data_IF_377993442311
#
_entry.id   IF_377993442311
#
_cell.length_a   1.000
_cell.length_b   1.000
_cell.length_c   1.000
_cell.angle_alpha   90.00
_cell.angle_beta   90.00
_cell.angle_gamma   90.00
#
_symmetry.space_group_name_H-M   'P 1'
#
loop_
_entity.id
_entity.type
_entity.pdbx_description
1 polymer ?
#
# COMPACT_ATOMS: atom_id res chain seq x y z
N UNK A 1 -2.07 -4.69 -24.03
CA UNK A 1 -2.69 -4.17 -23.21
C UNK A 1 -3.65 -3.06 -24.48
N UNK A 2 -4.73 -3.04 -25.20
CA UNK A 2 -5.32 -2.12 -25.30
C UNK A 2 -6.15 -0.72 -25.21
N UNK A 3 -7.21 -0.37 -26.19
CA UNK A 3 -7.93 0.84 -25.81
C UNK A 3 -9.09 0.37 -25.09
N UNK A 4 -9.55 -0.83 -25.38
CA UNK A 4 -10.83 -1.69 -24.70
C UNK A 4 -10.38 -2.42 -23.22
N UNK A 5 -9.33 -2.31 -23.52
CA UNK A 5 -8.25 -2.95 -21.43
C UNK A 5 -8.30 -1.64 -20.78
N UNK A 6 -7.62 -0.69 -21.46
CA UNK A 6 -7.33 0.89 -20.55
C UNK A 6 -9.07 1.51 -20.64
N UNK A 7 -9.83 1.02 -21.54
CA UNK A 7 -11.29 1.71 -20.90
C UNK A 7 -11.94 0.65 -19.71
N UNK A 8 -11.56 -0.62 -19.62
CA UNK A 8 -11.62 -1.25 -18.67
C UNK A 8 -11.26 -1.26 -17.57
N UNK A 9 -9.91 -0.87 -17.64
CA UNK A 9 -9.57 -0.54 -16.43
C UNK A 9 -9.72 1.02 -15.75
N UNK A 10 -10.47 1.88 -16.43
CA UNK A 10 -11.25 3.46 -16.20
C UNK A 10 -12.37 3.07 -15.71
N UNK A 11 -12.94 2.07 -16.23
CA UNK A 11 -14.43 2.01 -16.03
C UNK A 11 -14.39 1.34 -14.32
N UNK A 12 -13.47 0.24 -14.19
CA UNK A 12 -13.85 -0.33 -12.92
C UNK A 12 -13.12 -0.05 -11.93
N UNK A 13 -11.57 1.21 -11.98
CA UNK A 13 -10.11 1.72 -11.24
C UNK A 13 -11.01 2.67 -9.51
N UNK A 14 -12.58 2.72 -9.55
CA UNK A 14 -13.66 3.60 -8.42
C UNK A 14 -14.10 2.39 -7.91
N UNK A 15 -14.02 1.03 -8.32
CA UNK A 15 -15.02 0.55 -8.42
C UNK A 15 -15.92 -0.12 -9.38
N UNK A 16 -16.65 -1.48 -9.40
CA UNK A 16 -17.70 -2.25 -10.23
C UNK A 16 -19.31 -0.90 -10.20
N UNK A 17 -20.30 -0.78 -10.78
CA UNK A 17 -21.56 -0.23 -10.40
C UNK A 17 -22.46 -1.44 -9.20
N UNK A 18 -22.62 -1.00 -8.56
CA UNK A 18 -23.51 -1.56 -7.21
C UNK A 18 -25.02 -1.89 -7.95
N UNK A 19 -25.30 -2.78 -9.04
CA UNK A 19 -26.08 -3.05 -9.56
C UNK A 19 -26.34 -4.32 -9.79
N UNK A 20 -27.44 -5.37 -10.06
CA UNK A 20 -27.18 -6.74 -10.46
C UNK A 20 -26.68 -7.27 -11.56
N UNK A 21 -26.07 -6.43 -12.80
CA UNK A 21 -25.80 -6.66 -13.41
C UNK A 21 -24.83 -5.73 -14.16
N UNK A 22 -23.65 -5.63 -12.84
CA UNK A 22 -22.50 -4.61 -13.35
C UNK A 22 -21.71 -4.60 -14.32
N UNK A 23 -21.01 -6.06 -14.92
CA UNK A 23 -20.26 -5.96 -15.83
C UNK A 23 -21.11 -5.52 -17.57
N UNK A 24 -22.51 -5.81 -17.55
CA UNK A 24 -23.48 -5.78 -18.89
C UNK A 24 -23.40 -3.81 -18.59
N UNK A 25 -23.16 -2.90 -17.72
CA UNK A 25 -23.53 -1.71 -17.95
C UNK A 25 -21.60 -1.48 -18.11
N UNK A 26 -21.13 -1.70 -18.20
CA UNK A 26 -19.37 -1.17 -18.62
C UNK A 26 -19.55 -1.73 -19.75
N UNK A 27 -19.70 -3.42 -20.47
CA UNK A 27 -19.83 -3.80 -21.76
C UNK A 27 -20.61 -2.69 -22.68
N UNK A 28 -22.04 -2.17 -22.49
CA UNK A 28 -23.08 -0.96 -22.78
C UNK A 28 -21.94 0.07 -23.45
N UNK A 29 -21.11 0.87 -22.20
CA UNK A 29 -20.53 2.12 -22.49
C UNK A 29 -19.04 1.55 -23.19
N UNK A 30 -18.65 0.40 -23.40
CA UNK A 30 -16.86 0.08 -23.96
C UNK A 30 -18.07 -0.47 -25.84
N UNK A 31 -19.25 -0.45 -25.89
CA UNK A 31 -19.85 -1.10 -26.76
C UNK A 31 -19.22 -1.90 -27.41
N UNK A 32 -18.99 -3.36 -26.29
CA UNK A 32 -18.68 -4.73 -26.41
C UNK A 32 -19.66 -5.82 -26.07
N UNK A 33 -19.43 -7.04 -25.74
CA UNK A 33 -20.63 -7.87 -25.30
C UNK A 33 -19.87 -8.00 -23.61
N UNK A 34 -20.62 -8.60 -22.54
CA UNK A 34 -20.60 -8.96 -21.76
C UNK A 34 -19.33 -10.21 -21.37
N UNK A 35 -19.40 -11.06 -22.30
CA UNK A 35 -18.87 -11.85 -22.38
C UNK A 35 -17.36 -11.68 -22.19
N UNK A 36 -17.20 -10.70 -23.09
CA UNK A 36 -15.64 -9.93 -23.95
C UNK A 36 -15.49 -9.47 -22.65
N UNK A 37 -16.01 -8.74 -22.14
CA UNK A 37 -15.64 -7.51 -20.55
C UNK A 37 -15.06 -8.81 -19.40
N UNK A 38 -15.69 -9.59 -19.63
CA UNK A 38 -15.48 -11.03 -18.31
C UNK A 38 -14.23 -11.96 -18.71
N UNK A 39 -13.96 -11.82 -20.10
CA UNK A 39 -12.94 -12.33 -20.71
C UNK A 39 -11.49 -11.69 -20.29
N UNK A 40 -11.67 -10.41 -20.82
CA UNK A 40 -10.50 -9.42 -20.67
C UNK A 40 -9.96 -9.25 -18.89
N UNK A 41 -10.88 -8.93 -18.08
CA UNK A 41 -10.98 -8.87 -16.66
C UNK A 41 -10.07 -9.98 -16.12
N UNK A 42 -10.64 -11.25 -16.49
CA UNK A 42 -10.02 -12.29 -15.87
C UNK A 42 -8.77 -12.48 -16.69
N UNK A 43 -8.31 -12.45 -18.24
CA UNK A 43 -7.34 -12.28 -18.73
C UNK A 43 -6.17 -11.51 -17.97
N UNK A 44 -6.43 -10.21 -17.48
CA UNK A 44 -5.31 -9.40 -17.28
C UNK A 44 -5.43 -9.32 -15.41
N UNK A 45 -6.26 -10.16 -14.79
CA UNK A 45 -6.26 -10.67 -13.64
C UNK A 45 -4.60 -11.40 -13.55
N UNK A 46 -4.91 -12.86 -14.71
CA UNK A 46 -4.27 -14.11 -14.72
C UNK A 46 -2.90 -13.68 -15.09
N UNK A 47 -2.91 -12.39 -15.66
CA UNK A 47 -1.20 -11.72 -16.67
C UNK A 47 -1.21 -10.88 -15.51
N UNK A 48 -1.65 -10.62 -14.09
CA UNK A 48 -1.42 -9.80 -13.24
C UNK A 48 -1.51 -8.02 -13.51
N UNK A 49 -1.86 -7.88 -14.80
CA UNK A 49 -2.19 -6.08 -14.64
C UNK A 49 -2.94 -6.07 -14.34
N UNK A 50 -4.10 -6.69 -13.28
CA UNK A 50 -4.54 -6.22 -12.21
C UNK A 50 -4.34 -7.39 -11.28
N UNK A 51 -4.03 -6.90 -9.74
CA UNK A 51 -3.73 -7.33 -8.89
C UNK A 51 -4.44 -8.45 -7.96
N UNK A 52 -5.67 -7.74 -8.04
CA UNK A 52 -7.20 -8.27 -7.01
C UNK A 52 -7.89 -7.76 -7.51
N UNK A 53 -8.76 -8.80 -8.08
CA UNK A 53 -10.15 -8.19 -7.63
C UNK A 53 -11.47 -8.57 -6.56
N UNK A 54 -11.56 -7.54 -5.43
CA UNK A 54 -11.98 -7.52 -4.43
C UNK A 54 -12.20 -6.59 -3.56
N UNK A 55 -12.98 -6.48 -2.47
CA UNK A 55 -13.40 -5.78 -1.81
C UNK A 55 -12.18 -4.56 -0.71
N UNK A 56 -12.17 -3.75 -0.60
CA UNK A 56 -10.96 -3.00 0.26
C UNK A 56 -11.72 -2.18 1.39
N UNK A 57 -11.57 -2.36 2.77
CA UNK A 57 -11.46 -2.16 3.76
C UNK A 57 -10.83 -1.29 4.25
N UNK A 58 -11.28 -0.11 4.54
CA UNK A 58 -10.95 1.53 5.32
C UNK A 58 -10.32 0.72 6.54
N UNK A 59 -9.16 0.81 6.99
CA UNK A 59 -8.30 0.38 8.09
C UNK A 59 -8.82 1.31 9.31
N UNK A 60 -9.22 2.62 9.36
CA UNK A 60 -9.62 3.13 9.99
C UNK A 60 -11.24 2.95 10.76
N UNK A 61 -12.15 2.34 9.88
CA UNK A 61 -13.56 1.53 9.88
C UNK A 61 -13.35 -0.09 10.91
N UNK A 62 -11.93 0.00 10.94
CA UNK A 62 -11.64 -1.43 11.58
C UNK A 62 -11.06 -0.55 13.15
N UNK A 63 -10.50 0.44 13.69
CA UNK A 63 -9.98 0.09 14.92
C UNK A 63 -8.43 1.23 14.40
N UNK A 64 -7.73 1.02 13.35
CA UNK A 64 -6.21 1.41 13.54
C UNK A 64 -6.53 2.99 13.37
N UNK A 65 -5.85 3.51 14.03
CA UNK A 65 -6.06 5.23 14.48
C UNK A 65 -5.02 5.96 14.36
N UNK A 66 -3.66 5.11 15.18
CA UNK A 66 -2.30 5.50 14.53
C UNK A 66 -1.50 4.71 13.24
N UNK A 67 -1.01 5.68 12.98
CA UNK A 67 -0.13 5.12 11.69
C UNK A 67 1.13 6.48 11.67
N UNK A 68 2.28 5.50 12.09
CA UNK A 68 3.57 5.94 12.30
C UNK A 68 4.44 5.69 11.16
N UNK A 69 5.34 6.37 10.33
CA UNK A 69 6.74 6.45 9.60
C UNK A 69 7.69 6.10 10.47
N UNK A 70 8.23 5.10 10.35
CA UNK A 70 9.50 5.20 11.11
C UNK A 70 10.43 5.18 10.09
N UNK A 71 12.18 5.79 10.48
CA UNK A 71 12.63 6.21 9.43
C UNK A 71 14.28 6.16 10.28
N UNK A 72 15.17 5.21 10.04
CA UNK A 72 15.85 4.35 10.60
C UNK A 72 17.56 5.06 9.77
N UNK A 73 18.87 5.04 10.56
CA UNK A 73 19.56 5.18 10.06
C UNK A 73 20.79 3.83 10.04
N UNK A 74 20.58 3.14 8.78
CA UNK A 74 21.11 1.85 9.00
C UNK A 74 22.38 1.50 8.17
N UNK A 75 23.34 1.11 9.14
CA UNK A 75 24.78 1.11 8.12
C UNK A 75 24.16 0.14 6.88
N UNK A 76 24.73 0.87 5.84
CA UNK A 76 24.25 0.49 4.38
C UNK A 76 24.94 -0.83 4.08
N UNK A 77 25.73 -1.69 4.88
CA UNK A 77 26.15 -3.44 5.18
C UNK A 77 25.14 -4.41 5.67
N UNK A 78 24.51 -3.37 6.19
CA UNK A 78 23.87 -4.02 7.06
C UNK A 78 21.64 -3.79 6.43
N UNK A 79 21.41 -3.10 5.79
CA UNK A 79 19.81 -2.66 5.18
C UNK A 79 18.75 -4.14 4.98
N UNK A 80 19.97 -5.38 4.14
CA UNK A 80 19.06 -6.08 4.18
C UNK A 80 18.89 -6.86 5.42
N UNK A 81 19.84 -7.22 6.16
CA UNK A 81 19.63 -8.02 7.48
C UNK A 81 18.53 -7.21 8.17
N UNK A 82 18.91 -5.87 8.83
CA UNK A 82 18.08 -4.96 9.25
C UNK A 82 16.92 -4.89 8.82
N UNK A 83 16.59 -4.63 7.41
CA UNK A 83 15.07 -4.96 6.90
C UNK A 83 14.02 -5.87 6.89
N UNK A 84 14.77 -7.25 7.07
CA UNK A 84 14.17 -8.50 7.07
C UNK A 84 13.46 -8.73 8.45
N UNK A 85 14.59 -8.07 9.46
CA UNK A 85 14.18 -8.25 10.48
C UNK A 85 13.25 -7.29 11.05
N UNK A 86 13.09 -6.00 10.65
CA UNK A 86 11.90 -4.93 10.96
C UNK A 86 10.94 -5.09 10.41
N UNK A 87 10.75 -6.34 9.14
CA UNK A 87 9.52 -6.55 8.20
C UNK A 87 8.83 -7.93 9.23
N UNK A 88 9.72 -8.38 9.85
CA UNK A 88 9.37 -9.44 10.64
C UNK A 88 7.99 -8.77 12.15
N UNK A 89 8.28 -7.73 12.33
CA UNK A 89 6.69 -7.63 12.79
C UNK A 89 6.22 -7.24 12.60
N UNK A 90 5.28 -8.00 13.97
CA UNK A 90 3.46 -7.46 13.10
C UNK A 90 2.48 -6.25 13.14
N UNK A 91 3.66 -5.72 13.47
CA UNK A 91 3.00 -3.98 13.48
C UNK A 91 3.75 -3.41 12.57
N UNK A 92 4.33 -3.83 11.51
CA UNK A 92 4.98 -3.30 10.52
C UNK A 92 4.50 -3.75 9.08
N UNK A 93 3.96 -3.32 8.46
CA UNK A 93 3.27 -3.28 7.16
C UNK A 93 4.05 -3.33 5.63
N UNK A 94 4.70 -2.43 6.30
CA UNK A 94 5.84 -2.07 4.62
C UNK A 94 7.16 -1.87 5.15
N UNK A 95 7.99 -2.42 4.73
CA UNK A 95 9.85 -1.85 5.25
C UNK A 95 10.22 -1.76 3.58
N UNK A 96 11.23 -0.54 3.76
CA UNK A 96 11.41 0.05 2.21
C UNK A 96 12.79 0.86 2.61
N UNK A 97 13.86 0.55 1.82
CA UNK A 97 14.84 1.10 1.72
C UNK A 97 14.51 2.42 0.85
N UNK A 98 15.44 3.14 0.75
CA UNK A 98 15.40 4.49 -0.15
C UNK A 98 16.97 5.56 0.09
N UNK A 99 16.93 5.90 -0.93
CA UNK A 99 18.89 7.06 -0.97
C UNK A 99 18.37 7.80 0.09
N UNK A 100 20.07 7.64 0.63
CA UNK A 100 20.21 9.20 1.42
C UNK A 100 20.70 10.06 0.64
N UNK A 101 20.20 11.44 1.37
CA UNK A 101 20.75 12.53 0.55
C UNK A 101 21.53 13.57 1.97
N UNK A 102 21.95 14.78 1.57
CA UNK A 102 23.19 15.39 2.39
C UNK A 102 21.83 15.93 3.30
N UNK A 103 20.81 16.23 3.34
CA UNK A 103 19.65 16.74 4.43
C UNK A 103 18.76 15.38 5.13
N UNK A 104 19.19 14.48 4.42
CA UNK A 104 18.31 13.41 4.88
C UNK A 104 18.98 11.80 4.95
N UNK A 105 19.23 11.40 6.32
CA UNK A 105 20.40 10.46 6.38
C UNK A 105 19.43 9.11 6.69
N UNK A 106 18.58 9.09 6.49
CA UNK A 106 18.00 8.08 7.06
C UNK A 106 17.62 6.97 5.47
N UNK A 107 18.00 5.71 5.70
CA UNK A 107 18.00 4.99 4.47
C UNK A 107 16.93 3.80 4.53
N UNK A 108 16.41 3.53 5.63
CA UNK A 108 15.49 2.59 5.88
C UNK A 108 14.33 2.95 6.46
N UNK A 109 12.87 2.81 5.67
CA UNK A 109 11.36 3.18 6.32
C UNK A 109 10.63 2.18 7.05
N UNK A 110 10.02 2.15 7.93
CA UNK A 110 8.80 1.07 8.48
C UNK A 110 7.88 1.51 8.58
N UNK A 111 6.86 1.13 8.39
CA UNK A 111 5.26 1.91 8.62
C UNK A 111 4.66 1.04 9.80
N UNK A 112 4.51 1.54 10.87
CA UNK A 112 4.10 0.93 12.14
C UNK A 112 2.53 1.27 12.19
N UNK A 113 1.50 0.39 12.22
CA UNK A 113 0.25 0.55 12.59
C UNK A 113 0.26 0.00 13.77
N UNK A 114 -0.60 1.00 14.98
CA UNK A 114 -1.30 0.63 16.46
C UNK A 114 -2.52 1.13 16.47
N UNK A 115 -2.81 1.26 18.07
CA UNK A 115 -3.99 1.74 18.25
C UNK A 115 -4.12 3.05 19.14
N UNK A 116 -2.35 3.18 19.11
CA UNK A 116 -2.79 4.50 19.59
C UNK A 116 -0.61 5.36 19.33
N UNK A 117 -0.90 6.49 19.69
CA UNK A 117 0.99 7.04 19.18
C UNK A 117 1.73 6.26 20.17
N UNK A 118 1.46 5.90 21.56
CA UNK A 118 2.25 5.35 22.94
C UNK A 118 2.98 3.96 22.06
N UNK A 119 1.97 3.08 21.86
CA UNK A 119 1.77 2.11 21.10
C UNK A 119 3.10 2.05 19.99
N UNK A 120 2.62 2.96 19.21
CA UNK A 120 3.92 3.27 17.97
C UNK A 120 5.39 3.01 18.65
N UNK A 121 5.31 3.85 19.32
CA UNK A 121 6.20 4.92 20.11
C UNK A 121 7.31 3.15 20.85
N UNK A 122 6.38 2.65 21.14
CA UNK A 122 6.64 1.05 21.79
C UNK A 122 7.11 0.01 20.77
N UNK A 123 6.57 0.27 19.91
CA UNK A 123 7.30 -0.57 19.07
C UNK A 123 8.49 -0.32 18.36
N UNK A 124 8.48 1.05 17.97
CA UNK A 124 9.40 1.60 17.46
C UNK A 124 10.74 1.33 18.60
N UNK A 125 10.94 1.20 19.61
CA UNK A 125 11.62 1.26 20.87
C UNK A 125 12.24 -0.68 20.98
N UNK A 126 10.99 -1.36 20.40
CA UNK A 126 11.59 -3.00 20.57
C UNK A 126 12.11 -3.06 18.86
N UNK A 127 11.76 -2.19 18.14
CA UNK A 127 12.66 -2.85 16.43
C UNK A 127 13.90 -2.17 17.29
N UNK A 128 14.34 -1.01 17.82
CA UNK A 128 15.54 -0.08 17.76
C UNK A 128 16.04 -1.25 18.65
N UNK A 129 15.94 -1.65 19.56
CA UNK A 129 16.73 -2.60 20.54
C UNK A 129 16.86 -3.95 19.59
N UNK A 130 15.93 -4.40 18.98
CA UNK A 130 16.19 -5.91 18.27
C UNK A 130 17.17 -5.68 17.10
N UNK A 131 17.27 -4.24 16.67
CA UNK A 131 18.14 -4.21 15.44
C UNK A 131 19.19 -3.90 15.81
N UNK A 132 19.66 -3.38 16.91
CA UNK A 132 20.37 -2.07 17.24
C UNK A 132 20.97 -1.19 16.85
N UNK A 133 19.67 -0.62 16.07
CA UNK A 133 19.67 0.66 15.25
C UNK A 133 18.94 1.92 16.13
N UNK A 134 19.94 2.73 16.66
CA UNK A 134 19.44 3.58 17.82
C UNK A 134 18.66 5.00 16.79
N UNK A 135 19.64 4.96 15.89
CA UNK A 135 19.47 6.34 15.10
C UNK A 135 18.14 6.58 14.45
N UNK A 136 17.05 6.90 14.83
CA UNK A 136 15.64 6.92 13.88
C UNK A 136 14.63 8.07 14.32
N UNK A 137 14.10 8.13 13.52
CA UNK A 137 13.17 9.33 13.95
C UNK A 137 11.68 8.57 13.48
N UNK A 138 10.77 9.63 14.57
CA UNK A 138 8.86 8.91 14.45
C UNK A 138 8.02 9.72 13.66
N UNK A 139 7.69 9.56 12.95
CA UNK A 139 6.83 10.68 11.82
C UNK A 139 5.05 9.99 11.75
N UNK A 140 4.58 10.82 12.81
CA UNK A 140 3.03 10.98 12.77
C UNK A 140 2.71 11.85 11.94
N UNK A 141 1.43 11.39 11.23
CA UNK A 141 0.51 11.55 10.69
C UNK A 141 -0.04 12.84 10.64
N UNK A 142 -0.19 14.30 11.22
CA UNK A 142 -0.28 15.53 11.41
C UNK A 142 -2.11 15.34 10.45
N UNK A 143 -2.28 15.48 9.74
CA UNK A 143 -2.96 16.29 8.40
C UNK A 143 -2.71 14.95 7.31
N UNK A 144 -3.99 14.26 6.83
CA UNK A 144 -4.09 13.89 5.13
C UNK A 144 -4.10 14.88 4.54
N UNK A 145 -3.30 15.63 3.28
CA UNK A 145 -3.70 16.11 2.35
C UNK A 145 -4.42 15.72 1.08
N UNK A 146 -4.06 14.50 1.16
CA UNK A 146 -4.35 14.03 -0.44
C UNK A 146 -3.89 12.61 0.08
N UNK A 147 -5.46 11.56 -0.28
CA UNK A 147 -5.03 10.23 -0.31
C UNK A 147 -6.13 9.59 -1.45
N UNK A 148 -5.70 9.31 -2.69
CA UNK A 148 -5.92 9.13 -3.96
C UNK A 148 -5.08 7.88 -4.49
N UNK A 149 -5.60 7.00 -5.32
CA UNK A 149 -5.13 5.64 -5.51
C UNK A 149 -3.98 6.56 -6.71
N UNK A 150 -3.46 6.10 -7.80
CA UNK A 150 -2.53 6.50 -8.97
C UNK A 150 -4.01 5.66 -10.42
N UNK A 151 -4.51 6.99 -11.11
CA UNK A 151 -5.23 7.13 -12.11
C UNK A 151 -4.19 6.50 -13.51
N UNK A 152 -5.56 6.18 -14.11
CA UNK A 152 -4.87 5.89 -15.94
C UNK A 152 -5.73 7.31 -16.48
#
# INVERSE_FOLDING_TARGET
>A
MDKIDIGLLKSTQDGIPITSEPFKQIAMKLEISEDEVLDRLASMIKGGVIRRFGASIGHRAIGITANAMCTWNVPDDKVEEVGALMAGFAEVTHCYERPRYPDWKYNLFTMIHAYSREECEKVAKEISIATGIGDYSILFSKKEFKKTGVRL
#
